data_IF_403400923224
#
_entry.id   IF_403400923224
#
_cell.length_a   1.000
_cell.length_b   1.000
_cell.length_c   1.000
_cell.angle_alpha   90.00
_cell.angle_beta   90.00
_cell.angle_gamma   90.00
#
_symmetry.space_group_name_H-M   'P 1'
#
loop_
_entity.id
_entity.type
_entity.pdbx_description
1 polymer ?
#
# COMPACT_ATOMS: atom_id res chain seq x y z
N UNK A 1 -40.49 1.62 30.49
CA UNK A 1 -39.52 1.49 29.33
C UNK A 1 -37.92 1.37 29.00
N UNK A 2 -37.41 0.59 28.33
CA UNK A 2 -36.04 0.70 28.65
C UNK A 2 -35.24 2.04 28.22
N UNK A 3 -34.74 2.56 28.60
CA UNK A 3 -33.97 3.54 27.87
C UNK A 3 -32.98 2.90 27.42
N UNK A 4 -32.51 3.39 26.15
CA UNK A 4 -30.91 2.38 25.47
C UNK A 4 -30.32 4.11 25.22
N UNK A 5 -29.30 4.25 26.38
CA UNK A 5 -28.28 5.16 26.36
C UNK A 5 -27.47 4.98 25.34
N UNK A 6 -27.73 6.04 24.19
CA UNK A 6 -26.79 6.42 22.40
C UNK A 6 -26.49 7.23 22.73
N UNK A 7 -24.96 6.71 22.36
CA UNK A 7 -23.78 7.49 22.18
C UNK A 7 -23.50 9.18 21.59
N UNK A 8 -23.27 10.15 21.64
CA UNK A 8 -23.22 11.29 21.18
C UNK A 8 -23.52 11.33 20.07
N UNK A 9 -22.00 10.45 19.05
CA UNK A 9 -21.34 10.11 18.04
C UNK A 9 -22.26 8.94 17.55
N UNK A 10 -23.20 8.19 17.83
CA UNK A 10 -23.73 7.09 17.60
C UNK A 10 -24.27 7.23 15.86
N UNK A 11 -25.20 8.39 15.35
CA UNK A 11 -25.19 9.00 14.00
C UNK A 11 -24.35 8.83 13.00
N UNK A 12 -23.19 9.82 13.47
CA UNK A 12 -21.87 9.27 12.70
C UNK A 12 -21.55 8.23 12.16
N UNK A 13 -21.20 7.12 13.43
CA UNK A 13 -20.99 5.52 13.35
C UNK A 13 -21.91 4.90 12.39
N UNK A 14 -23.04 5.52 12.34
CA UNK A 14 -24.36 4.45 11.90
C UNK A 14 -23.38 5.08 10.15
N UNK A 15 -23.71 6.06 9.85
CA UNK A 15 -23.01 6.71 8.59
C UNK A 15 -22.56 5.46 7.85
N UNK A 16 -20.89 5.70 8.73
CA UNK A 16 -19.98 5.09 8.58
C UNK A 16 -20.03 3.59 8.42
N UNK A 17 -20.86 2.60 9.19
CA UNK A 17 -21.23 1.62 8.66
C UNK A 17 -22.27 1.11 7.72
N UNK A 18 -22.93 2.52 7.22
CA UNK A 18 -23.78 2.61 5.66
C UNK A 18 -23.01 2.53 4.67
N UNK A 19 -21.95 3.24 4.91
CA UNK A 19 -20.84 3.42 4.35
C UNK A 19 -20.06 2.14 3.45
N UNK A 20 -19.58 1.31 4.80
CA UNK A 20 -18.89 0.03 4.73
C UNK A 20 -19.43 -0.93 4.03
N UNK A 21 -20.83 -0.99 4.10
CA UNK A 21 -21.68 -1.94 3.02
C UNK A 21 -21.53 -1.89 1.59
N UNK A 22 -21.67 -0.13 0.93
CA UNK A 22 -21.58 -0.21 -0.23
C UNK A 22 -20.41 -0.98 -0.70
N UNK A 23 -20.86 -1.41 -2.01
CA UNK A 23 -19.77 -2.14 -3.02
C UNK A 23 -18.86 -1.13 -3.59
N UNK A 24 -18.83 0.24 -3.38
CA UNK A 24 -17.59 1.11 -3.85
C UNK A 24 -16.49 1.06 -2.76
N UNK A 25 -17.28 0.74 -1.26
CA UNK A 25 -16.56 1.02 -0.63
C UNK A 25 -15.66 -0.62 -0.83
N UNK A 26 -15.74 -1.69 -0.91
CA UNK A 26 -15.19 -3.17 -1.03
C UNK A 26 -14.36 -2.71 -2.18
N UNK A 27 -14.80 -1.86 -3.58
CA UNK A 27 -13.61 -1.62 -4.43
C UNK A 27 -12.36 -0.71 -3.91
N UNK A 28 -13.07 0.00 -3.15
CA UNK A 28 -11.93 1.21 -2.34
C UNK A 28 -10.45 0.38 -1.35
N UNK A 29 -11.31 -0.28 -0.83
CA UNK A 29 -10.69 -1.19 0.00
C UNK A 29 -9.51 -2.40 -0.80
N UNK A 30 -10.24 -2.91 -1.54
CA UNK A 30 -9.43 -3.24 -2.33
C UNK A 30 -7.96 -2.69 -2.99
N UNK A 31 -8.35 -1.46 -3.76
CA UNK A 31 -7.51 -0.80 -4.55
C UNK A 31 -6.18 0.15 -3.05
N UNK A 32 -6.65 0.00 -1.82
CA UNK A 32 -5.98 0.58 -0.54
C UNK A 32 -5.09 -0.95 -0.60
N UNK A 33 -5.87 -1.77 -0.51
CA UNK A 33 -4.64 -3.20 0.42
C UNK A 33 -3.47 -3.37 -0.65
N UNK A 34 -3.69 -2.71 -2.01
CA UNK A 34 -2.67 -3.16 -3.18
C UNK A 34 -1.81 -2.05 -2.95
N UNK A 35 -2.17 -0.02 -2.45
CA UNK A 35 -1.09 0.45 -2.38
C UNK A 35 -0.58 0.51 -0.98
N UNK A 36 -1.29 -0.38 0.03
CA UNK A 36 -0.45 -0.46 1.36
C UNK A 36 0.34 -1.85 1.61
N UNK A 37 0.32 -2.73 0.73
CA UNK A 37 1.24 -3.88 0.37
C UNK A 37 2.54 -3.52 -0.06
N UNK A 38 2.58 -2.49 -1.06
CA UNK A 38 3.79 -1.64 -1.58
C UNK A 38 4.52 -1.05 -0.72
N UNK A 39 3.70 -0.55 -0.13
CA UNK A 39 4.64 0.60 1.45
C UNK A 39 5.35 -0.42 2.04
N UNK A 40 4.27 -1.62 2.07
CA UNK A 40 4.94 -2.96 3.38
C UNK A 40 6.11 -3.22 2.47
N UNK A 41 6.34 -3.74 1.31
CA UNK A 41 7.26 -4.29 0.77
C UNK A 41 8.90 -2.98 0.19
N UNK A 42 9.02 -2.18 0.36
CA UNK A 42 8.88 -0.67 0.26
C UNK A 42 10.26 -0.27 1.48
N UNK A 43 9.39 -0.63 2.87
CA UNK A 43 9.88 -0.83 4.24
C UNK A 43 10.91 -1.51 4.05
N UNK A 44 10.38 -3.26 3.91
CA UNK A 44 10.82 -4.24 4.06
C UNK A 44 12.13 -4.79 3.26
N UNK A 45 12.00 -4.66 2.39
CA UNK A 45 13.11 -4.48 1.41
C UNK A 45 13.97 -3.85 0.73
N UNK A 46 13.71 -2.34 0.57
CA UNK A 46 14.63 -1.35 0.54
C UNK A 46 14.76 -0.36 1.39
N UNK A 47 14.48 -0.86 2.42
CA UNK A 47 14.76 -0.13 3.89
C UNK A 47 13.78 1.46 4.22
N UNK A 48 13.49 1.17 3.73
CA UNK A 48 12.54 2.76 3.72
C UNK A 48 11.68 3.03 5.03
N UNK A 49 12.45 2.63 6.02
CA UNK A 49 11.90 3.17 7.58
C UNK A 49 12.09 4.75 8.06
N UNK A 50 13.15 5.39 7.23
CA UNK A 50 13.27 6.89 7.47
C UNK A 50 13.67 7.64 6.48
N UNK A 51 13.51 8.89 6.29
CA UNK A 51 13.95 9.35 4.95
C UNK A 51 15.51 10.18 5.20
N UNK A 52 16.36 10.02 4.38
CA UNK A 52 17.80 10.52 4.75
C UNK A 52 17.68 12.09 4.02
N UNK A 53 17.29 12.32 3.45
CA UNK A 53 17.12 13.42 2.48
C UNK A 53 16.42 14.72 3.27
N UNK A 54 16.68 15.73 3.38
CA UNK A 54 15.62 16.67 4.30
C UNK A 54 15.28 17.73 2.83
N UNK A 55 13.63 17.94 4.19
CA UNK A 55 13.11 18.52 3.08
C UNK A 55 11.87 17.70 2.15
N UNK A 56 10.93 18.81 2.25
CA UNK A 56 9.31 17.75 0.96
C UNK A 56 10.25 17.59 -0.59
N UNK A 57 10.97 18.06 -1.11
CA UNK A 57 11.56 17.87 -2.01
C UNK A 57 12.35 16.36 -2.12
N UNK A 58 13.07 16.65 -1.22
CA UNK A 58 14.57 15.43 -0.74
C UNK A 58 13.66 14.17 -0.47
N UNK A 59 12.18 13.94 0.04
CA UNK A 59 11.33 13.29 0.84
C UNK A 59 10.71 12.36 -0.87
N UNK A 60 10.19 13.30 -1.70
CA UNK A 60 9.88 13.21 -3.24
C UNK A 60 10.64 12.23 -4.01
N UNK A 61 11.93 13.02 -4.24
CA UNK A 61 12.88 12.39 -4.82
C UNK A 61 13.40 10.90 -3.95
N UNK A 62 13.19 10.42 -2.62
CA UNK A 62 13.86 9.41 -2.16
C UNK A 62 12.44 8.64 -2.31
N UNK A 63 10.95 8.80 -2.51
CA UNK A 63 10.05 7.97 -2.67
C UNK A 63 10.21 7.80 -4.14
N UNK A 64 10.43 8.61 -5.13
CA UNK A 64 10.28 8.43 -6.50
C UNK A 64 11.53 6.89 -6.76
N UNK A 65 12.73 7.42 -6.14
CA UNK A 65 13.95 6.11 -6.70
C UNK A 65 12.99 5.22 -5.79
N UNK A 66 12.76 4.68 -4.94
CA UNK A 66 12.93 3.43 -4.18
C UNK A 66 11.03 2.93 -4.74
N UNK A 67 10.33 3.89 -5.58
CA UNK A 67 9.29 2.96 -6.49
C UNK A 67 9.72 2.86 -8.25
N UNK A 68 10.41 3.52 -8.56
CA UNK A 68 11.16 3.06 -9.46
C UNK A 68 12.00 1.57 -9.32
N UNK A 69 13.09 1.70 -8.60
CA UNK A 69 13.52 0.40 -8.10
C UNK A 69 12.57 -0.80 -7.89
N UNK A 70 11.46 -0.82 -6.62
CA UNK A 70 10.77 -1.69 -6.83
C UNK A 70 9.67 -1.90 -7.95
N UNK A 71 9.41 -0.96 -8.94
CA UNK A 71 9.03 -1.00 -10.20
C UNK A 71 9.74 -1.99 -11.26
N UNK A 72 11.12 -1.85 -11.09
CA UNK A 72 12.19 -2.59 -12.06
C UNK A 72 12.15 -4.12 -11.30
N UNK A 73 12.08 -3.97 -9.99
CA UNK A 73 12.04 -5.57 -9.36
C UNK A 73 10.69 -6.39 -9.82
N UNK A 74 9.48 -5.62 -10.06
CA UNK A 74 8.48 -6.22 -10.57
C UNK A 74 8.62 -6.83 -11.64
N UNK A 75 8.69 -6.20 -12.53
CA UNK A 75 9.08 -6.04 -14.11
C UNK A 75 10.24 -7.31 -14.34
N UNK A 76 11.39 -7.28 -13.61
CA UNK A 76 12.14 -8.63 -13.62
C UNK A 76 12.03 -9.73 -13.15
N UNK A 77 10.37 -10.04 -12.67
CA UNK A 77 10.04 -11.23 -12.34
C UNK A 77 9.12 -11.42 -13.39
N UNK A 78 7.97 -10.58 -13.87
CA UNK A 78 7.24 -10.90 -15.01
C UNK A 78 7.91 -11.24 -16.47
N UNK A 79 9.07 -10.44 -16.68
CA UNK A 79 10.00 -10.96 -17.53
C UNK A 79 11.27 -11.91 -17.28
N UNK A 80 11.19 -12.99 -16.76
CA UNK A 80 11.87 -13.91 -16.06
C UNK A 80 13.72 -14.07 -17.44
N UNK A 81 14.69 -13.43 -17.26
CA UNK A 81 15.90 -13.87 -18.11
C UNK A 81 15.52 -15.08 -18.90
N UNK A 82 16.17 -15.17 -19.53
CA UNK A 82 16.31 -16.51 -20.29
C UNK A 82 17.25 -17.01 -20.06
N UNK A 83 16.63 -18.74 -18.87
CA UNK A 83 17.75 -19.47 -18.57
C UNK A 83 18.77 -18.97 -18.88
N UNK A 84 20.13 -19.20 -18.86
CA UNK A 84 21.48 -19.69 -19.56
C UNK A 84 21.78 -20.65 -18.88
N UNK A 85 21.51 -21.75 -19.90
CA UNK A 85 21.06 -23.38 -19.64
C UNK A 85 23.01 -23.44 -19.67
N UNK A 86 23.23 -23.76 -17.94
CA UNK A 86 24.56 -24.41 -17.38
C UNK A 86 25.15 -25.15 -18.50
N UNK A 87 25.86 -24.70 -19.88
CA UNK A 87 26.58 -25.14 -20.37
C UNK A 87 27.41 -26.60 -19.42
N UNK A 88 27.12 -27.59 -19.35
CA UNK A 88 27.98 -28.33 -18.45
C UNK A 88 29.44 -28.72 -18.79
N UNK A 89 30.34 -28.21 -18.04
CA UNK A 89 31.80 -28.48 -18.34
C UNK A 89 32.17 -29.75 -18.53
#
# INVERSE_FOLDING_TARGET
ARSITREEHENARQVARDIAKTKQYDVSMKLRKKVEMLFAHLKRILGLNRLRLRGPCGANDEFLWSATAQNLRKLAKIFPAPQQVCKAR
#
